data_IF_009318906210
#
_entry.id   IF_009318906210
#
_cell.length_a   1.000
_cell.length_b   1.000
_cell.length_c   1.000
_cell.angle_alpha   90.00
_cell.angle_beta   90.00
_cell.angle_gamma   90.00
#
_symmetry.space_group_name_H-M   'P 1'
#
loop_
_entity.id
_entity.type
_entity.pdbx_description
1 polymer ?
#
# COMPACT_ATOMS: atom_id res chain seq x y z
N UNK A 1 10.37 -0.62 -1.82
CA UNK A 1 9.80 -1.91 -2.30
C UNK A 1 8.03 -1.99 -2.51
N UNK A 2 7.66 -1.24 -1.19
CA UNK A 2 6.55 -1.50 -1.00
C UNK A 2 5.95 -1.00 -2.16
N UNK A 3 6.40 0.45 -2.59
CA UNK A 3 5.79 1.61 -3.30
C UNK A 3 5.58 0.68 -4.60
N UNK A 4 6.89 -0.48 -4.70
CA UNK A 4 6.76 -0.90 -6.46
C UNK A 4 5.90 -2.11 -6.31
N UNK A 5 5.97 -2.91 -5.26
CA UNK A 5 5.22 -3.91 -5.11
C UNK A 5 3.14 -3.26 -5.64
N UNK A 6 2.89 -2.37 -4.75
CA UNK A 6 1.60 -1.59 -5.14
C UNK A 6 1.64 -1.12 -6.47
N UNK A 7 2.36 -0.69 -7.21
CA UNK A 7 2.30 -0.07 -8.29
C UNK A 7 2.20 -1.40 -9.29
N UNK A 8 3.39 -2.70 -9.44
CA UNK A 8 3.13 -3.49 -10.07
C UNK A 8 1.45 -4.28 -10.05
N UNK A 9 1.09 -4.25 -8.83
CA UNK A 9 -0.20 -5.15 -8.63
C UNK A 9 -1.29 -3.71 -9.09
N UNK A 10 -0.96 -2.46 -9.04
CA UNK A 10 -1.82 -1.80 -9.51
C UNK A 10 -1.86 -1.63 -11.36
N UNK A 11 -1.12 -1.77 -11.70
CA UNK A 11 -1.22 -1.82 -13.40
C UNK A 11 -1.61 -3.33 -13.32
N UNK A 12 -1.14 -4.30 -12.72
CA UNK A 12 -2.30 -5.90 -13.17
C UNK A 12 -3.37 -5.93 -13.34
N UNK A 13 -3.91 -5.05 -11.99
CA UNK A 13 -5.53 -5.07 -12.30
C UNK A 13 -6.04 -3.95 -12.81
N UNK A 14 -5.19 -2.80 -13.46
CA UNK A 14 -5.81 -2.02 -14.68
C UNK A 14 -5.38 -2.62 -15.51
N UNK A 15 -4.53 -3.63 -15.84
CA UNK A 15 -4.86 -4.11 -17.37
C UNK A 15 -6.04 -5.04 -17.38
N UNK A 16 -5.94 -5.51 -16.27
CA UNK A 16 -7.22 -6.97 -16.21
C UNK A 16 -8.62 -6.21 -16.37
N UNK A 17 -8.99 -4.73 -15.66
CA UNK A 17 -10.08 -3.98 -15.68
C UNK A 17 -10.33 -3.50 -17.56
N UNK A 18 -9.14 -3.12 -18.17
CA UNK A 18 -9.48 -2.77 -19.43
C UNK A 18 -9.56 -3.90 -20.76
N UNK A 19 -8.62 -4.95 -20.56
CA UNK A 19 -8.73 -5.29 -21.72
C UNK A 19 -9.96 -6.69 -21.87
N UNK A 20 -10.85 -6.81 -20.70
CA UNK A 20 -11.93 -7.80 -21.31
C UNK A 20 -13.11 -7.11 -20.11
N UNK A 21 -13.56 -6.09 -20.79
CA UNK A 21 -14.61 -5.51 -20.19
C UNK A 21 -15.76 -6.03 -19.91
N UNK A 22 -16.48 -6.90 -21.44
CA UNK A 22 -17.21 -7.81 -21.08
C UNK A 22 -17.58 -9.01 -20.93
N UNK A 23 -16.34 -9.73 -20.06
CA UNK A 23 -16.00 -10.90 -20.28
C UNK A 23 -14.65 -11.07 -19.20
N UNK A 24 -14.65 -10.44 -18.33
CA UNK A 24 -14.12 -10.89 -16.91
C UNK A 24 -13.59 -11.59 -16.34
N UNK A 25 -11.94 -11.52 -16.16
CA UNK A 25 -11.51 -13.00 -16.17
C UNK A 25 -11.90 -13.16 -14.31
N UNK A 26 -12.69 -12.47 -13.54
CA UNK A 26 -13.57 -12.77 -11.95
C UNK A 26 -15.20 -12.49 -12.42
N UNK A 27 -16.21 -13.16 -12.24
CA UNK A 27 -16.97 -12.55 -11.80
C UNK A 27 -17.70 -11.91 -10.50
N UNK A 28 -18.72 -11.24 -10.47
CA UNK A 28 -19.57 -10.62 -9.45
C UNK A 28 -18.35 -9.78 -8.43
N UNK A 29 -18.49 -10.85 -7.39
CA UNK A 29 -17.64 -10.08 -6.08
C UNK A 29 -16.04 -9.75 -6.12
N UNK A 30 -15.35 -10.78 -7.41
CA UNK A 30 -13.83 -10.81 -7.52
C UNK A 30 -14.16 -9.98 -8.57
N UNK A 31 -14.51 -8.78 -9.23
CA UNK A 31 -14.61 -7.90 -10.13
C UNK A 31 -14.59 -6.63 -9.33
N UNK A 32 -15.72 -6.76 -8.38
CA UNK A 32 -16.33 -5.63 -7.67
C UNK A 32 -14.73 -5.20 -6.70
N UNK A 33 -14.31 -6.24 -6.46
CA UNK A 33 -13.23 -6.13 -5.14
C UNK A 33 -12.05 -5.47 -6.23
N UNK A 34 -11.74 -5.62 -7.53
CA UNK A 34 -10.45 -5.56 -8.32
C UNK A 34 -11.11 -4.32 -8.70
N UNK A 35 -12.26 -4.03 -8.43
CA UNK A 35 -12.43 -2.53 -9.37
C UNK A 35 -12.19 -1.49 -8.56
N UNK A 36 -12.11 -1.50 -6.82
CA UNK A 36 -11.80 -0.99 -6.12
C UNK A 36 -10.10 -1.27 -5.67
N UNK A 37 -9.40 -2.46 -6.00
CA UNK A 37 -8.58 -2.18 -5.99
C UNK A 37 -7.22 -1.85 -6.61
N UNK A 38 -7.59 -1.53 -7.47
CA UNK A 38 -7.06 -0.95 -9.02
C UNK A 38 -6.89 0.78 -8.10
N UNK A 39 -7.79 1.54 -7.80
CA UNK A 39 -7.45 2.71 -7.26
C UNK A 39 -7.22 3.06 -6.04
N UNK A 40 -6.91 2.03 -5.29
CA UNK A 40 -6.63 2.06 -3.83
C UNK A 40 -5.09 1.83 -3.79
N UNK A 41 -4.83 0.66 -5.16
CA UNK A 41 -3.14 0.85 -5.36
C UNK A 41 -2.50 1.80 -5.65
N UNK A 42 -3.19 2.64 -6.77
CA UNK A 42 -2.61 4.07 -7.12
C UNK A 42 -2.49 4.87 -6.16
N UNK A 43 -3.16 5.20 -4.94
CA UNK A 43 -3.36 6.26 -4.00
C UNK A 43 -2.56 5.95 -2.70
N UNK A 44 -2.27 4.63 -2.63
CA UNK A 44 -0.79 4.00 -1.99
C UNK A 44 0.53 4.50 -2.56
N UNK A 45 0.66 3.90 -3.72
CA UNK A 45 1.94 4.59 -4.53
C UNK A 45 1.89 5.81 -4.35
N UNK A 46 1.21 6.80 -4.69
CA UNK A 46 1.67 8.17 -4.19
C UNK A 46 1.91 8.38 -3.16
N UNK A 47 0.85 7.91 -2.26
CA UNK A 47 1.12 7.96 -0.71
C UNK A 47 3.09 7.61 -0.05
N UNK A 48 3.11 6.22 -0.59
CA UNK A 48 4.44 5.68 -0.14
C UNK A 48 5.51 6.31 -0.50
N UNK A 49 5.23 7.09 -2.35
CA UNK A 49 6.59 7.96 -3.09
C UNK A 49 6.71 9.10 -2.01
N UNK A 50 5.53 9.92 -1.44
CA UNK A 50 5.48 11.02 -1.04
C UNK A 50 6.12 10.68 0.72
N UNK A 51 5.55 9.49 1.07
CA UNK A 51 6.16 9.01 2.70
C UNK A 51 7.99 8.70 2.89
N UNK A 52 8.47 8.26 1.47
CA UNK A 52 9.76 8.43 1.39
C UNK A 52 10.52 9.49 1.61
N UNK A 53 10.25 10.45 1.17
CA UNK A 53 10.87 11.78 1.06
C UNK A 53 10.19 12.53 2.04
N UNK A 54 9.45 12.32 2.76
CA UNK A 54 8.92 13.04 4.38
C UNK A 54 9.75 12.12 5.62
N UNK A 55 9.92 11.00 5.01
CA UNK A 55 10.47 10.29 6.23
C UNK A 55 11.72 10.24 6.13
N UNK A 56 12.59 10.37 5.00
CA UNK A 56 14.13 10.92 4.70
C UNK A 56 14.44 12.52 5.13
N UNK A 57 13.64 13.65 4.64
CA UNK A 57 13.59 14.24 5.28
C UNK A 57 13.03 14.49 7.17
N UNK A 58 12.87 13.64 7.66
CA UNK A 58 12.50 13.58 9.15
C UNK A 58 11.49 14.10 9.50
N UNK A 59 10.32 14.17 8.80
CA UNK A 59 8.83 14.55 9.07
C UNK A 59 7.82 13.59 9.68
N UNK A 60 7.44 13.94 10.37
CA UNK A 60 6.44 13.58 11.28
C UNK A 60 5.09 12.99 10.59
N UNK A 61 4.72 13.65 9.34
CA UNK A 61 3.99 14.11 8.30
C UNK A 61 4.11 12.56 7.39
N UNK A 62 5.21 12.27 7.28
CA UNK A 62 5.72 11.23 6.32
C UNK A 62 5.26 9.56 6.91
N UNK A 63 5.39 9.96 8.64
CA UNK A 63 4.98 8.69 9.17
C UNK A 63 3.54 8.09 9.14
N UNK A 64 2.54 9.42 8.98
CA UNK A 64 0.66 9.17 8.41
C UNK A 64 0.81 8.88 7.37
N UNK A 65 1.91 9.47 6.30
CA UNK A 65 1.82 9.02 4.63
C UNK A 65 1.45 7.69 4.80
N UNK A 66 2.72 7.16 5.59
CA UNK A 66 3.08 5.62 5.40
C UNK A 66 2.34 4.91 5.97
N UNK A 67 2.26 4.90 7.06
CA UNK A 67 1.16 4.73 7.96
C UNK A 67 -0.15 3.81 7.39
N UNK A 68 -1.17 5.07 7.14
CA UNK A 68 -2.52 5.22 6.40
C UNK A 68 -2.06 4.42 5.17
N UNK A 69 -1.17 4.29 4.16
CA UNK A 69 -0.76 3.29 2.77
C UNK A 69 -0.43 1.81 2.96
N UNK A 70 0.51 1.86 4.25
CA UNK A 70 0.57 0.12 4.50
C UNK A 70 -0.67 -0.81 5.16
N UNK A 71 -1.64 0.52 5.94
CA UNK A 71 -3.04 -0.51 6.69
C UNK A 71 -3.96 -0.71 5.25
N UNK A 72 -4.19 0.77 4.74
CA UNK A 72 -4.93 0.67 3.29
C UNK A 72 -4.49 -0.79 1.91
N UNK A 73 -3.49 -1.02 1.87
CA UNK A 73 -2.35 -1.73 1.00
C UNK A 73 -3.19 -2.96 1.77
N UNK A 74 -2.95 -3.54 2.90
CA UNK A 74 -3.54 -4.40 4.09
C UNK A 74 -5.06 -4.90 3.55
N UNK A 75 -5.88 -3.83 3.73
CA UNK A 75 -7.09 -4.01 3.61
C UNK A 75 -7.75 -3.83 2.52
N UNK A 76 -6.92 -4.05 1.53
CA UNK A 76 -7.07 -4.54 0.24
C UNK A 76 -6.85 -5.46 -0.16
N UNK A 77 -5.38 -5.84 -0.74
CA UNK A 77 -4.97 -7.42 -0.74
C UNK A 77 -4.71 -8.53 0.39
N UNK A 78 -5.41 -8.46 0.91
CA UNK A 78 -5.53 -9.57 2.38
C UNK A 78 -7.11 -9.91 1.86
N UNK A 79 -8.51 -9.32 1.70
CA UNK A 79 -9.65 -9.82 0.75
C UNK A 79 -8.82 -10.25 -0.44
N UNK A 80 -8.70 -9.38 -1.27
CA UNK A 80 -8.32 -10.00 -2.81
C UNK A 80 -7.69 -10.83 -2.13
N UNK A 81 -6.49 -11.33 -1.93
CA UNK A 81 -6.09 -12.58 -1.86
C UNK A 81 -7.16 -14.11 -1.54
N UNK A 82 -7.85 -13.42 -0.66
CA UNK A 82 -8.73 -14.54 0.00
C UNK A 82 -9.79 -15.30 -1.24
N UNK A 83 -10.63 -13.96 -1.73
CA UNK A 83 -11.11 -14.16 -2.88
C UNK A 83 -10.79 -14.79 -4.12
N UNK A 84 -9.14 -14.73 -4.18
CA UNK A 84 -8.67 -14.87 -5.78
C UNK A 84 -8.36 -16.86 -5.49
N UNK A 85 -8.29 -16.97 -3.88
CA UNK A 85 -8.03 -18.56 -3.73
C UNK A 85 -8.99 -19.17 -3.73
N UNK A 86 -10.05 -18.70 -2.92
CA UNK A 86 -11.58 -19.26 -2.53
C UNK A 86 -12.80 -19.08 -3.49
N UNK A 87 -12.76 -17.73 -4.30
CA UNK A 87 -13.79 -17.77 -5.42
C UNK A 87 -13.43 -18.00 -6.97
N UNK A 88 -12.26 -17.63 -7.06
CA UNK A 88 -11.71 -17.86 -8.43
C UNK A 88 -10.67 -19.25 -8.35
N UNK A 89 -10.23 -19.88 -10.05
CA UNK A 89 -9.28 -20.99 -10.04
C UNK A 89 -7.73 -19.79 -9.97
N UNK A 90 -7.40 -18.70 -9.35
CA UNK A 90 -6.51 -18.15 -9.54
C UNK A 90 -5.56 -19.15 -8.54
N UNK A 91 -4.65 -19.13 -9.05
CA UNK A 91 -3.34 -19.70 -8.53
C UNK A 91 -2.01 -19.15 -8.45
N UNK A 92 -2.15 -17.76 -8.60
CA UNK A 92 -1.34 -16.35 -8.21
C UNK A 92 -1.42 -16.33 -6.96
N UNK A 93 0.13 -16.16 -6.36
CA UNK A 93 0.48 -15.18 -5.28
C UNK A 93 0.23 -13.68 -5.06
N UNK A 94 -0.36 -12.75 -6.19
CA UNK A 94 0.62 -11.79 -6.60
C UNK A 94 0.83 -10.58 -5.48
N UNK A 95 -0.53 -10.89 -4.96
CA UNK A 95 -0.87 -9.94 -3.50
C UNK A 95 -0.32 -10.41 -2.21
N UNK A 96 -0.19 -11.66 -2.18
CA UNK A 96 0.32 -12.25 -1.28
C UNK A 96 1.95 -11.79 -0.71
N UNK A 97 2.73 -11.33 -2.15
CA UNK A 97 4.22 -11.20 -2.24
C UNK A 97 4.68 -9.56 -1.36
N UNK A 98 3.56 -8.91 -1.51
CA UNK A 98 3.66 -7.81 -0.93
C UNK A 98 3.61 -7.82 0.74
N UNK A 99 3.17 -9.25 1.50
CA UNK A 99 2.86 -9.26 2.80
C UNK A 99 3.98 -8.92 3.61
N UNK A 100 5.32 -9.84 3.62
CA UNK A 100 6.64 -9.54 4.29
C UNK A 100 7.04 -8.52 3.95
N UNK A 101 7.12 -7.60 3.18
CA UNK A 101 7.62 -6.29 3.05
C UNK A 101 6.22 -4.97 3.83
N UNK A 102 5.35 -5.38 4.06
CA UNK A 102 3.57 -4.95 4.99
C UNK A 102 4.23 -5.15 6.46
N UNK A 103 4.71 -6.44 6.57
CA UNK A 103 5.06 -6.44 7.94
C UNK A 103 6.19 -6.01 8.56
N UNK A 104 6.98 -6.15 7.76
CA UNK A 104 8.24 -5.52 7.78
C UNK A 104 8.17 -3.72 7.80
N UNK A 105 7.53 -3.20 7.38
CA UNK A 105 7.43 -1.82 7.42
C UNK A 105 6.46 -1.42 8.48
N UNK A 106 5.58 -2.08 8.63
CA UNK A 106 4.66 -1.98 9.79
C UNK A 106 5.59 -1.81 11.40
N UNK A 107 6.45 -3.31 11.23
CA UNK A 107 7.35 -3.37 12.43
C UNK A 107 8.04 -1.71 12.78
N UNK A 108 8.52 -1.11 11.61
CA UNK A 108 9.33 0.08 11.70
C UNK A 108 8.79 0.92 11.86
N UNK A 109 7.34 1.03 11.62
CA UNK A 109 6.55 2.00 11.67
C UNK A 109 5.94 2.21 12.93
N UNK A 110 5.74 1.01 13.70
CA UNK A 110 4.98 1.00 14.99
C UNK A 110 6.35 0.71 15.83
N UNK A 111 7.17 1.00 15.44
CA UNK A 111 8.28 1.18 17.19
C UNK A 111 9.07 2.43 17.35
N UNK A 112 8.86 2.21 18.51
CA UNK A 112 8.49 3.61 19.74
C UNK A 112 9.57 4.49 19.11
N UNK A 113 11.07 3.75 19.06
CA UNK A 113 12.20 4.72 18.85
C UNK A 113 11.67 5.69 17.41
N UNK A 114 11.50 4.78 16.35
CA UNK A 114 11.09 5.53 15.25
C UNK A 114 10.11 6.64 14.96
N UNK A 115 9.19 6.79 15.78
CA UNK A 115 8.31 7.80 16.28
C UNK A 115 8.98 8.71 16.53
N UNK A 116 9.47 8.10 18.03
CA UNK A 116 10.42 9.22 18.88
C UNK A 116 11.06 10.07 17.83
N UNK A 117 12.30 9.35 17.02
CA UNK A 117 13.31 9.91 16.29
C UNK A 117 12.77 10.76 15.08
N UNK A 118 11.43 10.77 14.30
CA UNK A 118 10.72 11.64 13.65
C UNK A 118 10.15 13.12 14.37
N UNK A 119 9.60 12.84 15.22
CA UNK A 119 9.37 14.28 16.15
C UNK A 119 10.12 15.07 17.30
N UNK A 120 10.98 14.46 17.40
CA UNK A 120 12.30 14.72 18.54
C UNK A 120 13.27 16.41 17.06
N UNK A 121 12.98 15.33 15.89
CA UNK A 121 13.80 16.06 14.68
C UNK A 121 13.08 17.55 14.16
N UNK A 122 11.61 17.37 14.41
CA UNK A 122 10.50 18.01 13.99
C UNK A 122 10.56 19.26 14.99
N UNK A 123 10.36 19.04 16.17
CA UNK A 123 10.70 20.06 17.22
C UNK A 123 11.93 20.79 17.54
N UNK A 124 12.95 19.97 16.92
CA UNK A 124 14.39 20.79 16.91
C UNK A 124 14.58 21.81 15.55
N UNK A 125 13.89 21.41 14.10
CA UNK A 125 13.95 22.11 13.02
C UNK A 125 12.92 23.30 13.27
N UNK A 126 11.45 23.62 14.33
CA UNK A 126 10.86 24.18 14.31
C UNK A 126 11.40 25.24 15.74
N UNK A 127 12.55 25.27 16.36
CA UNK A 127 13.31 25.79 17.70
C UNK A 127 13.92 26.37 16.47
N UNK A 128 14.76 26.24 15.40
CA UNK A 128 15.97 26.59 14.85
C UNK A 128 15.15 27.71 14.07
N UNK A 129 14.12 27.44 13.15
CA UNK A 129 12.92 28.61 12.95
C UNK A 129 12.57 29.87 13.44
N UNK A 130 13.20 30.01 14.74
CA UNK A 130 12.65 31.06 15.13
C UNK A 130 13.64 31.79 15.86
#
# INVERSE_FOLDING_TARGET
>A
MLSTHAFITGIGNLRTLLTRPDKPFYDGLGWWALSWSQPIQWICVILLFIAIYQIAARKFSGWWLALVSVTSLVAIDVPMQIIRLTMTESTAWDYSYGLPMIIGLFFVLLHPKFKAALVHEEERCCKEKK
#
